data_IF_084627522739
#
_entry.id   IF_084627522739
#
_cell.length_a   1.000
_cell.length_b   1.000
_cell.length_c   1.000
_cell.angle_alpha   90.00
_cell.angle_beta   90.00
_cell.angle_gamma   90.00
#
_symmetry.space_group_name_H-M   'P 1'
#
loop_
_entity.id
_entity.type
_entity.pdbx_description
1 polymer ?
#
# COMPACT_ATOMS: atom_id res chain seq x y z
N UNK A 1 11.59 9.91 -5.11
CA UNK A 1 12.41 9.03 -5.80
C UNK A 1 11.56 8.50 -6.97
N UNK A 2 9.92 8.67 -7.08
CA UNK A 2 9.53 8.23 -8.46
C UNK A 2 9.74 9.33 -8.97
N UNK A 3 9.76 10.41 -8.85
CA UNK A 3 10.25 11.66 -9.65
C UNK A 3 11.94 11.47 -10.48
N UNK A 4 12.47 10.94 -9.95
CA UNK A 4 14.43 10.84 -10.15
C UNK A 4 14.08 9.71 -11.71
N UNK A 5 13.15 8.69 -11.53
CA UNK A 5 13.10 7.65 -12.38
C UNK A 5 11.98 7.95 -13.68
N UNK A 6 11.17 9.23 -13.73
CA UNK A 6 10.24 9.07 -14.36
C UNK A 6 8.84 7.92 -14.27
N UNK A 7 8.91 7.37 -13.24
CA UNK A 7 7.41 6.41 -13.04
C UNK A 7 6.51 6.92 -12.13
N UNK A 8 5.32 6.15 -12.23
CA UNK A 8 4.26 6.69 -11.38
C UNK A 8 4.47 6.72 -9.88
N UNK A 9 4.04 7.56 -9.23
CA UNK A 9 4.20 6.90 -7.19
C UNK A 9 2.84 6.81 -7.26
N UNK A 10 2.86 5.16 -6.54
CA UNK A 10 1.84 4.92 -6.73
C UNK A 10 1.25 5.10 -4.83
N UNK A 11 2.03 5.16 -4.11
CA UNK A 11 2.37 5.58 -2.72
C UNK A 11 3.51 4.99 -1.66
N UNK A 12 2.94 5.14 -0.45
CA UNK A 12 4.10 4.44 0.89
C UNK A 12 2.93 3.64 1.56
N UNK A 13 3.91 3.09 2.06
CA UNK A 13 3.46 1.50 3.62
C UNK A 13 4.51 2.60 4.48
N UNK A 14 4.30 3.31 5.98
CA UNK A 14 4.90 3.97 6.38
C UNK A 14 5.63 3.15 7.38
N UNK A 15 6.65 3.42 8.16
CA UNK A 15 7.36 2.01 8.79
C UNK A 15 6.84 2.73 10.54
N UNK A 16 5.49 1.87 10.91
CA UNK A 16 4.76 1.80 11.77
C UNK A 16 4.95 0.24 12.27
N UNK A 17 5.17 0.30 13.88
CA UNK A 17 5.63 -1.02 14.37
C UNK A 17 4.42 -1.67 14.26
N UNK A 18 3.47 -1.21 14.24
CA UNK A 18 1.86 -1.95 14.04
C UNK A 18 1.51 -2.38 12.62
N UNK A 19 2.30 -2.46 11.64
CA UNK A 19 2.20 -2.45 10.44
C UNK A 19 3.37 -4.27 10.35
N UNK A 20 4.54 -4.07 11.01
CA UNK A 20 5.48 -4.96 11.13
C UNK A 20 5.04 -6.33 12.11
N UNK A 21 4.06 -6.06 13.42
CA UNK A 21 4.06 -7.02 14.04
C UNK A 21 2.38 -7.62 13.49
N UNK A 22 1.58 -6.87 13.35
CA UNK A 22 0.25 -7.79 12.70
C UNK A 22 0.96 -8.57 11.39
N UNK A 23 1.64 -8.06 10.65
CA UNK A 23 2.48 -8.94 9.64
C UNK A 23 3.02 -10.21 10.54
N UNK A 24 3.86 -10.08 11.10
CA UNK A 24 4.74 -11.34 11.91
C UNK A 24 3.51 -12.09 13.13
N UNK A 25 2.28 -11.53 13.32
CA UNK A 25 1.05 -12.43 14.13
C UNK A 25 0.39 -13.30 13.05
N UNK A 26 0.59 -13.27 11.39
CA UNK A 26 -0.49 -13.59 10.54
C UNK A 26 -1.61 -12.73 10.60
N UNK A 27 -1.55 -11.32 10.84
CA UNK A 27 -3.05 -11.29 11.07
C UNK A 27 -2.87 -9.73 10.10
N UNK A 28 -2.32 -9.64 9.03
CA UNK A 28 -2.24 -8.77 7.39
C UNK A 28 -2.91 -7.67 8.03
N UNK A 29 -2.19 -6.33 8.23
CA UNK A 29 -3.09 -5.03 8.95
C UNK A 29 -3.75 -4.48 6.88
N UNK A 30 -3.52 -5.22 6.08
CA UNK A 30 -4.59 -4.61 4.55
C UNK A 30 -5.60 -5.51 4.93
N UNK A 31 -5.99 -6.33 5.77
CA UNK A 31 -7.25 -7.19 6.12
C UNK A 31 -7.96 -6.36 7.26
N UNK A 32 -6.94 -7.01 8.18
CA UNK A 32 -7.27 -7.14 9.87
C UNK A 32 -6.68 -6.00 10.25
N UNK A 33 -5.99 -5.12 10.00
CA UNK A 33 -5.44 -3.35 10.69
C UNK A 33 -6.08 -2.40 11.06
N UNK A 34 -6.18 -1.58 11.38
CA UNK A 34 -7.30 -0.38 11.51
C UNK A 34 -7.52 0.28 9.75
N UNK A 35 -8.50 0.90 10.09
CA UNK A 35 -8.68 1.71 8.57
C UNK A 35 -7.56 2.57 8.04
N UNK A 36 -6.62 2.95 9.01
CA UNK A 36 -5.71 3.75 8.08
C UNK A 36 -4.59 2.92 8.07
N UNK A 37 -4.49 1.87 7.93
CA UNK A 37 -3.28 0.98 7.66
C UNK A 37 -3.89 0.26 6.09
N UNK A 38 -4.82 -0.08 6.32
CA UNK A 38 -6.25 -0.28 5.25
C UNK A 38 -5.45 0.55 4.11
N UNK A 39 -6.07 1.96 4.20
CA UNK A 39 -6.02 2.89 3.47
C UNK A 39 -4.76 3.08 2.62
N UNK A 40 -3.43 2.78 3.27
CA UNK A 40 -2.25 2.99 2.62
C UNK A 40 -2.33 2.01 1.57
N UNK A 41 -2.66 0.18 1.58
CA UNK A 41 -2.69 -0.41 0.52
C UNK A 41 -3.69 -0.09 -0.58
N UNK A 42 -4.79 0.41 -0.05
CA UNK A 42 -5.95 0.94 -0.94
C UNK A 42 -5.68 2.22 -1.82
N UNK A 43 -4.47 2.68 -1.11
CA UNK A 43 -4.28 3.51 -2.38
C UNK A 43 -3.18 3.63 -3.33
N UNK A 44 -2.70 2.23 -3.01
CA UNK A 44 -1.62 2.11 -3.80
C UNK A 44 -2.60 1.19 -5.12
N UNK A 45 -3.16 0.53 -5.07
CA UNK A 45 -4.19 -0.17 -5.84
C UNK A 45 -4.82 0.39 -6.47
N UNK A 46 -5.28 1.89 -6.10
CA UNK A 46 -6.15 2.71 -6.62
C UNK A 46 -5.73 3.65 -7.47
N UNK A 47 -4.38 3.75 -7.38
CA UNK A 47 -3.34 4.41 -8.27
C UNK A 47 -2.46 3.46 -9.48
N UNK A 48 -2.55 2.45 -8.96
CA UNK A 48 -1.59 1.16 -9.96
C UNK A 48 -3.02 1.05 -11.13
N UNK A 49 -4.19 1.14 -10.67
CA UNK A 49 -5.42 1.04 -11.64
C UNK A 49 -5.45 2.09 -12.35
N UNK A 50 -5.35 3.57 -12.12
CA UNK A 50 -5.43 4.39 -12.60
C UNK A 50 -4.28 4.53 -13.54
N UNK A 51 -3.26 4.29 -13.41
CA UNK A 51 -1.62 4.60 -14.08
C UNK A 51 -1.57 3.41 -14.92
N UNK A 52 -2.46 2.20 -15.09
CA UNK A 52 -1.62 1.26 -16.37
C UNK A 52 -3.27 0.27 -16.80
N UNK A 53 -3.05 -0.02 -18.43
CA UNK A 53 -4.74 -0.54 -18.50
C UNK A 53 -4.71 -1.93 -17.85
N UNK A 54 -4.88 -2.04 -16.69
CA UNK A 54 -4.93 -3.30 -15.94
C UNK A 54 -6.83 -3.94 -16.44
N UNK A 55 -6.49 -5.07 -16.92
CA UNK A 55 -8.18 -5.82 -17.02
C UNK A 55 -7.84 -7.25 -16.22
N UNK A 56 -8.76 -7.14 -15.40
CA UNK A 56 -9.25 -8.33 -14.93
C UNK A 56 -9.50 -9.67 -15.57
#
# INVERSE_FOLDING_TARGET
LAVRYDIPFLGEIPLEIDIRALSDEGRPPVAMGEERHKKYYRTIVDNLFASTPFRL
#
